data_IF_367327408772
#
_entry.id   IF_367327408772
#
_cell.length_a   1.000
_cell.length_b   1.000
_cell.length_c   1.000
_cell.angle_alpha   90.00
_cell.angle_beta   90.00
_cell.angle_gamma   90.00
#
_symmetry.space_group_name_H-M   'P 1'
#
loop_
_entity.id
_entity.type
_entity.pdbx_description
1 polymer ?
#
# COMPACT_ATOMS: atom_id res chain seq x y z
N UNK A 1 -50.55 -1.21 24.52
CA UNK A 1 -49.56 -0.38 23.91
C UNK A 1 -48.30 -1.12 24.23
N UNK A 2 -48.18 -2.32 23.42
CA UNK A 2 -46.53 -3.27 23.92
C UNK A 2 -45.49 -2.61 23.41
N UNK A 3 -45.30 -2.51 24.83
CA UNK A 3 -43.88 -2.20 24.59
C UNK A 3 -42.41 -3.16 24.26
N UNK A 4 -41.93 -2.91 22.64
CA UNK A 4 -41.30 -3.92 22.01
C UNK A 4 -39.88 -3.57 22.66
N UNK A 5 -39.36 -5.19 23.27
CA UNK A 5 -37.98 -4.63 23.54
C UNK A 5 -37.19 -5.20 23.09
N UNK A 6 -36.58 -3.82 22.21
CA UNK A 6 -35.71 -4.06 21.50
C UNK A 6 -34.42 -4.29 22.33
N UNK A 7 -34.33 -5.70 22.35
CA UNK A 7 -32.94 -6.79 23.44
C UNK A 7 -32.65 -7.39 22.23
N UNK A 8 -32.36 -7.09 20.44
CA UNK A 8 -31.84 -8.29 19.64
C UNK A 8 -31.03 -8.73 19.83
N UNK A 9 -31.28 -10.33 20.21
CA UNK A 9 -29.85 -10.74 20.62
C UNK A 9 -29.34 -11.54 19.19
N UNK A 10 -27.38 -11.07 20.40
CA UNK A 10 -26.68 -11.14 19.12
C UNK A 10 -26.44 -12.48 18.57
N UNK A 11 -26.29 -12.09 16.77
CA UNK A 11 -26.49 -13.37 15.68
C UNK A 11 -25.04 -14.55 16.47
N UNK A 12 -23.76 -14.27 16.99
CA UNK A 12 -22.93 -14.22 17.42
C UNK A 12 -22.06 -13.53 18.54
N UNK A 13 -20.82 -14.89 18.81
CA UNK A 13 -20.18 -13.94 20.33
C UNK A 13 -18.94 -14.77 19.76
N UNK A 14 -17.63 -14.07 19.86
CA UNK A 14 -16.31 -14.55 19.96
C UNK A 14 -16.14 -15.52 20.97
N UNK A 15 -15.82 -16.88 21.31
CA UNK A 15 -15.46 -17.47 22.40
C UNK A 15 -14.51 -16.95 23.31
N UNK A 16 -14.59 -16.77 24.60
CA UNK A 16 -13.90 -16.19 25.81
C UNK A 16 -12.14 -16.06 25.23
N UNK A 17 -12.01 -17.16 24.50
CA UNK A 17 -10.34 -17.80 24.46
C UNK A 17 -10.05 -16.72 22.78
N UNK A 18 -10.83 -16.67 22.01
CA UNK A 18 -10.58 -15.57 20.71
C UNK A 18 -10.56 -13.97 21.14
N UNK A 19 -11.66 -13.72 22.09
CA UNK A 19 -10.92 -12.16 22.76
C UNK A 19 -9.89 -12.29 23.38
N UNK A 20 -9.42 -13.27 24.09
CA UNK A 20 -8.22 -13.30 25.03
C UNK A 20 -7.13 -12.96 24.01
N UNK A 21 -6.87 -13.82 22.94
CA UNK A 21 -5.85 -14.26 21.91
C UNK A 21 -5.80 -13.14 20.94
N UNK A 22 -6.66 -11.87 20.89
CA UNK A 22 -6.83 -11.29 20.16
C UNK A 22 -5.35 -10.13 20.14
N UNK A 23 -5.34 -9.25 18.55
CA UNK A 23 -4.60 -8.02 19.20
C UNK A 23 -5.14 -7.09 19.72
N UNK A 24 -6.51 -6.89 20.04
CA UNK A 24 -7.35 -5.85 20.80
C UNK A 24 -6.47 -5.92 22.27
N UNK A 25 -6.87 -7.38 22.73
CA UNK A 25 -6.26 -7.80 23.98
C UNK A 25 -5.23 -7.57 24.64
N UNK A 26 -3.80 -8.08 23.42
CA UNK A 26 -2.62 -7.62 23.23
C UNK A 26 -2.13 -6.29 23.76
N UNK A 27 -3.24 -5.37 23.31
CA UNK A 27 -2.83 -3.62 22.78
C UNK A 27 -3.40 -3.10 23.91
N UNK A 28 -4.26 -3.83 24.98
CA UNK A 28 -4.61 -3.48 25.85
C UNK A 28 -3.69 -3.66 27.12
N UNK A 29 -3.45 -4.99 27.10
CA UNK A 29 -2.10 -5.70 28.08
C UNK A 29 -0.79 -4.77 28.08
N UNK A 30 -0.47 -4.19 26.70
CA UNK A 30 0.53 -3.78 26.56
C UNK A 30 0.26 -1.71 27.26
N UNK A 31 -0.71 -1.28 27.00
CA UNK A 31 -0.86 0.27 27.75
C UNK A 31 -0.96 -0.08 29.05
N UNK A 32 -1.57 -1.20 29.41
CA UNK A 32 -1.23 -1.21 31.56
C UNK A 32 0.21 -1.40 31.21
N UNK A 33 1.13 -2.13 30.80
CA UNK A 33 2.55 -2.49 31.33
C UNK A 33 3.28 -1.20 30.98
N UNK A 34 3.02 -1.04 29.95
CA UNK A 34 4.18 0.78 29.42
C UNK A 34 3.49 1.97 29.42
N UNK A 35 2.13 1.98 29.68
CA UNK A 35 1.58 3.34 29.79
C UNK A 35 1.04 3.03 31.07
N UNK A 36 0.50 2.39 31.94
CA UNK A 36 -0.32 2.43 33.43
C UNK A 36 -1.60 2.78 32.98
N UNK A 37 -2.29 2.03 31.83
CA UNK A 37 -3.86 2.58 31.21
C UNK A 37 -4.14 0.90 31.30
N UNK A 38 -5.27 1.02 32.22
CA UNK A 38 -5.90 0.09 32.34
C UNK A 38 -7.41 0.29 31.24
N UNK A 39 -7.93 -0.86 31.06
CA UNK A 39 -9.27 -0.47 30.48
C UNK A 39 -9.97 -2.05 30.61
N UNK A 40 -11.33 -1.81 31.58
CA UNK A 40 -12.41 -3.15 31.40
C UNK A 40 -12.72 -3.79 29.96
N UNK A 41 -13.05 -2.85 29.11
CA UNK A 41 -13.84 -3.30 28.05
C UNK A 41 -12.98 -2.82 26.60
N UNK A 42 -13.68 -3.39 25.51
CA UNK A 42 -13.72 -2.42 23.80
C UNK A 42 -14.32 -1.25 24.18
N UNK A 43 -15.28 -0.61 24.99
CA UNK A 43 -16.69 0.05 24.91
C UNK A 43 -15.14 1.49 25.95
N UNK A 44 -14.69 1.57 26.44
CA UNK A 44 -13.78 2.16 27.62
C UNK A 44 -12.52 2.77 27.00
N UNK A 45 -11.79 1.72 26.14
CA UNK A 45 -10.91 1.51 25.49
C UNK A 45 -10.73 2.36 24.47
N UNK A 46 -11.89 2.48 23.50
CA UNK A 46 -12.44 3.03 22.72
C UNK A 46 -13.16 5.01 23.11
N UNK A 47 -13.41 4.78 24.22
CA UNK A 47 -14.11 6.12 24.99
C UNK A 47 -12.48 6.88 25.04
N UNK A 48 -11.78 6.91 25.45
CA UNK A 48 -9.80 7.14 25.35
C UNK A 48 -9.40 7.38 24.38
N UNK A 49 -9.90 6.54 23.71
CA UNK A 49 -8.77 6.99 21.74
C UNK A 49 -9.30 7.86 20.98
N UNK A 50 -10.78 8.41 21.47
CA UNK A 50 -11.82 9.21 20.83
C UNK A 50 -11.51 10.63 21.36
N UNK A 51 -11.65 10.31 23.18
CA UNK A 51 -11.46 11.39 24.28
C UNK A 51 -9.90 12.40 24.44
N UNK A 52 -8.88 11.21 23.88
CA UNK A 52 -7.41 11.75 24.06
C UNK A 52 -6.84 11.30 23.07
N UNK A 53 -6.96 11.90 21.71
CA UNK A 53 -6.31 11.44 20.59
C UNK A 53 -4.79 11.05 20.55
N UNK A 54 -3.82 12.45 21.21
CA UNK A 54 -2.61 12.47 21.23
C UNK A 54 -2.24 11.13 22.04
N UNK A 55 -2.42 10.80 23.17
CA UNK A 55 -1.98 9.82 23.76
C UNK A 55 -2.05 8.49 23.08
N UNK A 56 -3.55 8.18 22.37
CA UNK A 56 -4.07 7.15 21.44
C UNK A 56 -3.04 6.81 20.48
N UNK A 57 -2.91 7.90 19.64
CA UNK A 57 -1.82 7.74 18.65
C UNK A 57 -0.33 7.65 18.76
N UNK A 58 -0.18 8.37 19.98
CA UNK A 58 1.65 8.32 20.60
C UNK A 58 1.48 6.68 20.71
N UNK A 59 0.72 6.41 21.97
CA UNK A 59 0.44 5.31 22.26
C UNK A 59 0.48 3.60 21.11
N UNK A 60 0.05 3.90 19.74
CA UNK A 60 -0.03 3.14 18.81
C UNK A 60 1.26 3.33 18.07
N UNK A 61 1.65 4.79 17.75
CA UNK A 61 2.89 4.72 17.30
C UNK A 61 4.03 3.76 17.44
N UNK A 62 4.25 3.69 19.46
CA UNK A 62 5.05 3.47 20.00
C UNK A 62 5.03 1.76 19.91
N UNK A 63 3.47 1.25 19.86
CA UNK A 63 3.33 -0.32 20.15
C UNK A 63 4.05 -0.84 18.94
N UNK A 64 3.38 -0.31 17.33
CA UNK A 64 3.60 -0.75 16.42
C UNK A 64 5.19 -0.26 15.92
N UNK A 65 6.03 0.24 17.17
CA UNK A 65 7.54 0.48 16.75
C UNK A 65 7.46 1.47 14.96
N UNK A 66 6.58 2.62 15.40
CA UNK A 66 6.74 3.70 14.09
C UNK A 66 8.11 4.34 14.60
N UNK A 67 8.63 4.43 13.15
CA UNK A 67 10.96 4.79 13.46
C UNK A 67 10.11 6.00 12.71
N UNK A 68 10.29 7.25 13.23
CA UNK A 68 10.85 8.58 12.82
C UNK A 68 12.48 8.79 12.30
N UNK A 69 12.36 9.25 10.97
CA UNK A 69 13.71 9.41 10.62
C UNK A 69 14.25 11.15 11.37
N UNK A 70 13.43 11.65 11.38
CA UNK A 70 13.03 12.91 11.86
C UNK A 70 11.42 12.93 13.13
N UNK A 71 12.02 12.88 14.32
CA UNK A 71 11.15 12.57 15.46
C UNK A 71 9.90 14.07 15.33
N UNK A 72 8.45 13.81 15.00
CA UNK A 72 7.54 14.63 15.12
C UNK A 72 7.81 15.94 16.31
N UNK A 73 7.87 16.86 16.52
CA UNK A 73 7.51 17.61 16.89
C UNK A 73 6.27 18.00 18.31
N UNK A 74 4.99 17.47 17.38
CA UNK A 74 3.76 16.97 18.01
C UNK A 74 3.41 16.25 17.70
N UNK A 75 2.22 15.18 18.36
CA UNK A 75 1.56 14.09 17.78
C UNK A 75 0.21 14.91 16.92
N UNK A 76 -0.21 15.53 17.16
CA UNK A 76 -1.64 16.59 16.59
C UNK A 76 -1.67 18.02 16.72
N UNK A 77 -1.98 18.60 15.75
CA UNK A 77 -2.09 20.01 15.48
C UNK A 77 -3.35 20.16 15.20
N UNK A 78 -4.39 20.87 15.68
CA UNK A 78 -5.55 20.44 15.54
C UNK A 78 -6.31 21.85 14.75
N UNK A 79 -6.66 21.75 13.68
CA UNK A 79 -7.69 23.09 13.18
C UNK A 79 -9.21 22.95 13.09
N UNK A 80 -9.69 23.74 13.15
CA UNK A 80 -11.04 23.94 13.00
C UNK A 80 -11.52 23.84 12.02
N UNK A 81 -10.61 23.80 10.66
CA UNK A 81 -11.08 23.24 9.10
C UNK A 81 -10.45 21.67 9.15
N UNK A 82 -10.97 20.49 9.43
CA UNK A 82 -10.12 18.98 9.56
C UNK A 82 -9.35 19.05 8.06
N UNK A 83 -9.54 19.81 7.43
CA UNK A 83 -8.86 19.71 6.03
C UNK A 83 -6.75 20.26 6.58
N UNK A 84 -6.99 20.90 7.61
CA UNK A 84 -5.55 21.59 8.06
C UNK A 84 -5.47 20.45 8.96
N UNK A 85 -5.94 19.70 9.56
CA UNK A 85 -5.20 18.93 10.68
C UNK A 85 -3.97 18.16 10.41
N UNK A 86 -3.00 18.95 11.22
CA UNK A 86 -1.53 17.62 10.94
C UNK A 86 -1.46 16.56 12.03
N UNK A 87 -1.59 15.57 11.63
CA UNK A 87 -0.79 14.51 12.22
C UNK A 87 0.54 14.30 12.88
N UNK A 88 1.53 14.05 13.58
CA UNK A 88 3.12 13.98 13.62
C UNK A 88 3.76 15.04 13.13
N UNK A 89 3.04 16.73 13.33
CA UNK A 89 3.99 17.10 12.59
C UNK A 89 5.50 17.14 12.83
N UNK A 90 5.89 18.23 11.66
CA UNK A 90 7.45 17.77 11.58
C UNK A 90 8.11 16.66 11.42
N UNK A 91 6.96 14.80 11.98
CA UNK A 91 7.49 13.86 11.54
C UNK A 91 8.20 13.49 9.97
N UNK A 92 9.37 12.47 9.81
CA UNK A 92 9.50 12.25 9.12
C UNK A 92 9.48 10.81 8.78
N UNK A 93 9.32 10.20 7.51
CA UNK A 93 9.49 8.31 8.13
C UNK A 93 9.33 7.95 6.60
N UNK A 94 9.41 6.95 6.41
CA UNK A 94 8.99 5.84 4.91
C UNK A 94 8.13 5.00 4.99
N UNK A 95 7.07 4.85 4.11
CA UNK A 95 5.91 3.75 4.36
C UNK A 95 7.01 2.37 4.18
N UNK A 96 7.19 2.30 2.88
CA UNK A 96 8.24 1.18 2.45
C UNK A 96 9.30 0.53 3.24
N UNK A 97 10.23 1.60 4.07
CA UNK A 97 10.81 0.55 5.16
C UNK A 97 10.34 0.19 5.94
N UNK A 98 9.01 0.87 6.44
CA UNK A 98 8.37 0.33 7.77
C UNK A 98 8.00 -1.01 7.28
N UNK A 99 7.52 -1.32 6.14
CA UNK A 99 6.39 -2.44 5.25
C UNK A 99 7.85 -3.64 5.63
N UNK A 100 9.11 -3.43 4.79
CA UNK A 100 9.52 -3.94 4.55
C UNK A 100 10.82 -4.42 5.68
N UNK A 101 10.68 -4.05 6.72
CA UNK A 101 11.33 -4.52 8.22
C UNK A 101 10.81 -6.02 8.11
N UNK A 102 9.04 -6.35 7.87
CA UNK A 102 8.76 -7.26 8.20
C UNK A 102 8.64 -7.04 10.32
N UNK A 103 8.54 -6.16 10.71
CA UNK A 103 8.14 -6.78 12.04
C UNK A 103 9.87 -6.79 13.04
N UNK A 104 11.11 -6.75 12.15
CA UNK A 104 12.43 -6.72 12.58
C UNK A 104 12.97 -5.41 12.74
N UNK A 105 14.22 -5.05 13.59
CA UNK A 105 14.75 -3.86 13.36
C UNK A 105 15.63 -3.39 12.21
N UNK A 106 15.74 -3.86 11.44
CA UNK A 106 16.46 -3.54 9.93
C UNK A 106 15.80 -4.17 8.93
N UNK A 107 16.05 -3.78 7.71
CA UNK A 107 15.44 -4.53 6.19
C UNK A 107 16.49 -5.62 6.35
N UNK A 108 16.13 -6.76 6.02
CA UNK A 108 16.85 -8.06 6.16
C UNK A 108 16.73 -8.49 4.72
N UNK A 109 18.17 -8.73 4.47
CA UNK A 109 18.29 -9.15 2.70
C UNK A 109 18.36 -10.71 2.58
N UNK A 110 18.28 -10.98 3.82
CA UNK A 110 18.46 -12.73 4.20
C UNK A 110 17.22 -13.23 4.87
N UNK A 111 15.98 -12.72 4.62
CA UNK A 111 14.98 -13.44 5.32
C UNK A 111 13.97 -14.30 3.57
N UNK A 112 14.12 -15.55 4.16
CA UNK A 112 13.82 -16.46 3.38
C UNK A 112 11.81 -16.72 3.84
N UNK A 113 11.43 -16.48 4.64
CA UNK A 113 9.92 -16.54 4.99
C UNK A 113 9.42 -15.73 3.90
N UNK A 114 7.91 -16.11 3.43
CA UNK A 114 7.49 -15.74 2.29
C UNK A 114 6.72 -14.06 2.72
N UNK A 115 6.50 -13.58 1.80
CA UNK A 115 6.16 -12.14 1.29
C UNK A 115 5.41 -11.67 0.95
N UNK A 116 5.07 -12.55 -0.25
CA UNK A 116 4.13 -11.93 -1.23
C UNK A 116 3.34 -13.90 -1.82
N UNK A 117 2.91 -14.62 -1.28
CA UNK A 117 1.76 -15.63 -1.95
C UNK A 117 1.19 -15.25 -3.37
N UNK A 118 1.14 -15.19 -4.76
CA UNK A 118 0.73 -15.00 -5.99
C UNK A 118 0.15 -16.43 -6.43
N UNK A 119 -1.11 -16.21 -7.22
CA UNK A 119 -1.67 -17.02 -7.75
C UNK A 119 -2.13 -16.55 -8.94
N UNK A 120 -1.96 -17.14 -10.20
CA UNK A 120 -2.89 -17.08 -11.56
C UNK A 120 -3.53 -17.97 -11.82
N UNK A 121 -4.81 -17.70 -12.26
CA UNK A 121 -5.71 -18.58 -13.12
C UNK A 121 -4.77 -19.46 -14.12
N UNK A 122 -5.31 -20.75 -13.92
CA UNK A 122 -4.98 -21.80 -14.33
C UNK A 122 -4.41 -21.36 -15.61
N UNK A 123 -3.48 -22.10 -15.95
CA UNK A 123 -2.65 -21.85 -17.77
C UNK A 123 -2.14 -20.28 -17.82
N UNK A 124 -2.30 -19.53 -16.72
CA UNK A 124 -2.41 -17.82 -16.91
C UNK A 124 -0.63 -17.80 -16.25
N UNK A 125 0.11 -17.07 -17.73
CA UNK A 125 0.84 -16.08 -17.25
C UNK A 125 1.98 -15.85 -15.53
N UNK A 126 2.92 -16.40 -15.20
CA UNK A 126 3.15 -16.49 -14.10
C UNK A 126 2.78 -16.93 -13.01
N UNK A 127 1.57 -18.29 -12.61
CA UNK A 127 1.16 -19.61 -12.22
C UNK A 127 0.80 -19.32 -10.77
N UNK A 128 1.48 -20.49 -9.80
CA UNK A 128 1.97 -19.98 -9.04
C UNK A 128 2.90 -19.03 -8.12
N UNK A 129 3.13 -18.58 -7.44
CA UNK A 129 4.76 -18.11 -7.10
C UNK A 129 4.55 -17.79 -5.26
N UNK A 130 5.89 -17.99 -4.87
CA UNK A 130 6.25 -17.54 -3.27
C UNK A 130 7.36 -16.66 -3.82
N UNK A 131 6.79 -15.19 -3.19
CA UNK A 131 8.21 -14.42 -3.36
C UNK A 131 9.13 -14.75 -1.64
N UNK A 132 9.94 -14.58 -1.24
CA UNK A 132 10.69 -14.36 -0.09
C UNK A 132 10.65 -13.05 0.23
N UNK A 133 10.78 -12.63 1.34
CA UNK A 133 11.08 -11.34 2.14
C UNK A 133 12.37 -10.85 1.54
N UNK A 134 12.85 -11.66 1.47
CA UNK A 134 14.33 -11.02 0.83
C UNK A 134 14.28 -10.34 -0.63
N UNK A 135 13.33 -11.33 -1.33
CA UNK A 135 13.34 -11.40 -2.64
C UNK A 135 12.73 -10.30 -3.11
N UNK A 136 11.61 -9.73 -2.02
CA UNK A 136 10.94 -8.52 -2.20
C UNK A 136 12.14 -7.09 -2.22
N UNK A 137 12.53 -7.07 -1.11
CA UNK A 137 13.57 -6.02 -0.57
C UNK A 137 14.30 -5.96 -1.80
N UNK A 138 14.99 -6.76 -1.78
CA UNK A 138 16.11 -7.11 -4.10
C UNK A 138 15.47 -6.58 -4.80
N UNK A 139 14.17 -7.32 -5.37
CA UNK A 139 13.25 -6.46 -6.69
C UNK A 139 13.30 -4.90 -6.37
N UNK A 140 12.27 -4.06 -4.68
CA UNK A 140 12.06 -3.04 -4.93
C UNK A 140 13.30 -2.30 -4.67
N UNK A 141 14.84 -2.28 -4.23
CA UNK A 141 15.39 -1.64 -4.30
C UNK A 141 16.33 -1.64 -5.79
N UNK A 142 16.34 -2.71 -6.81
CA UNK A 142 16.59 -2.84 -8.05
C UNK A 142 15.58 -1.85 -9.22
N UNK A 143 14.29 -1.90 -8.48
CA UNK A 143 13.15 -1.00 -9.21
C UNK A 143 13.40 0.17 -9.05
N UNK A 144 13.70 0.68 -7.36
CA UNK A 144 13.19 2.09 -6.84
C UNK A 144 14.91 2.58 -7.25
N UNK A 145 16.27 2.26 -7.70
CA UNK A 145 17.37 2.14 -8.64
C UNK A 145 17.05 2.87 -9.94
N UNK A 146 16.80 2.25 -10.09
CA UNK A 146 15.92 2.08 -11.88
C UNK A 146 15.64 3.07 -12.31
N UNK A 147 14.29 3.55 -11.16
CA UNK A 147 13.48 4.98 -11.19
C UNK A 147 14.26 6.10 -11.02
N UNK A 148 15.18 5.89 -10.00
CA UNK A 148 15.99 7.22 -9.83
C UNK A 148 17.17 7.29 -11.12
N UNK A 149 17.12 6.54 -11.53
CA UNK A 149 18.37 6.67 -12.60
C UNK A 149 17.97 7.11 -14.41
N UNK A 150 15.92 6.61 -13.84
CA UNK A 150 15.38 7.71 -14.30
C UNK A 150 14.77 9.23 -14.44
N UNK A 151 15.64 9.42 -13.73
CA UNK A 151 15.62 10.89 -12.80
C UNK A 151 13.84 11.10 -11.99
N UNK A 152 13.35 10.15 -11.61
CA UNK A 152 12.51 10.20 -10.44
C UNK A 152 12.98 10.74 -9.34
N UNK A 153 12.55 12.09 -8.48
CA UNK A 153 12.86 12.32 -7.97
C UNK A 153 10.90 12.47 -6.55
N UNK A 154 11.89 12.85 -5.62
CA UNK A 154 10.33 13.05 -4.37
C UNK A 154 9.17 13.65 -5.08
N UNK A 155 8.58 13.85 -4.94
CA UNK A 155 6.79 14.35 -5.72
C UNK A 155 6.76 14.15 -6.48
N UNK A 156 7.47 12.94 -7.66
CA UNK A 156 7.39 13.21 -9.21
C UNK A 156 6.01 12.06 -8.91
N UNK A 157 4.95 11.85 -10.04
CA UNK A 157 3.86 10.94 -10.24
C UNK A 157 4.31 9.69 -11.11
N UNK A 158 4.24 8.60 -10.28
CA UNK A 158 4.46 7.00 -10.59
C UNK A 158 3.06 6.53 -11.29
N UNK A 159 2.74 6.34 -12.13
CA UNK A 159 1.49 5.89 -12.69
C UNK A 159 2.08 4.35 -12.97
N UNK A 160 0.71 3.41 -12.50
CA UNK A 160 0.59 2.14 -12.90
C UNK A 160 -0.54 2.16 -13.95
N UNK A 161 -0.42 0.98 -14.97
CA UNK A 161 -1.75 0.45 -16.00
C UNK A 161 -1.37 -1.26 -15.93
N UNK A 162 -1.69 -1.63 -14.31
CA UNK A 162 -1.39 -3.07 -13.94
C UNK A 162 -2.34 -3.54 -13.13
N UNK A 163 -2.33 -4.92 -13.01
CA UNK A 163 -3.90 -5.91 -12.40
C UNK A 163 -2.99 -5.80 -11.12
N UNK A 164 -3.70 -6.90 -10.48
CA UNK A 164 -3.16 -7.28 -9.14
C UNK A 164 -2.14 -8.91 -9.47
N UNK A 165 -0.53 -8.06 -9.31
CA UNK A 165 0.49 -9.25 -10.22
C UNK A 165 1.53 -8.55 -8.43
N UNK A 166 2.77 -9.54 -8.57
CA UNK A 166 3.36 -9.06 -7.71
C UNK A 166 4.60 -8.03 -8.35
N UNK A 167 4.60 -7.53 -9.84
CA UNK A 167 4.81 -6.96 -10.06
C UNK A 167 4.16 -5.27 -9.55
N UNK A 168 3.26 -5.21 -9.62
CA UNK A 168 2.24 -4.17 -9.07
C UNK A 168 2.82 -3.56 -7.72
N UNK A 169 3.32 -4.68 -6.97
CA UNK A 169 3.05 -4.68 -5.54
C UNK A 169 5.10 -4.12 -5.57
N UNK A 170 6.00 -4.69 -6.14
CA UNK A 170 6.92 -4.39 -6.60
C UNK A 170 7.23 -3.01 -6.68
N UNK A 171 6.63 -2.26 -7.89
CA UNK A 171 6.68 -1.14 -8.67
C UNK A 171 6.02 0.21 -7.11
N UNK A 172 5.08 -0.12 -6.65
CA UNK A 172 4.24 0.28 -5.70
C UNK A 172 5.25 1.19 -4.43
N UNK A 173 5.80 -0.14 -3.92
CA UNK A 173 7.11 -0.72 -2.83
C UNK A 173 8.33 0.68 -3.28
N UNK A 174 8.75 0.49 -4.25
CA UNK A 174 9.88 1.32 -5.33
C UNK A 174 9.00 2.49 -5.21
N UNK A 175 8.28 3.40 -5.53
CA UNK A 175 7.76 4.82 -5.83
C UNK A 175 7.42 5.03 -4.17
N UNK A 176 7.01 4.69 -3.38
CA UNK A 176 6.85 5.10 -2.25
C UNK A 176 8.57 4.61 -1.22
N UNK A 177 9.17 4.49 -1.61
CA UNK A 177 11.07 4.14 -0.99
C UNK A 177 11.46 5.31 -1.52
N UNK A 178 11.27 5.71 -2.33
CA UNK A 178 11.84 7.06 -3.09
C UNK A 178 11.12 8.31 -2.58
N UNK A 179 9.98 7.99 -2.66
CA UNK A 179 8.96 9.47 -1.56
C UNK A 179 8.50 10.41 -3.17
N UNK A 180 8.70 9.23 -4.56
CA UNK A 180 7.31 9.13 -5.32
C UNK A 180 6.11 8.97 -5.09
N UNK A 181 5.22 9.57 -5.89
CA UNK A 181 3.32 9.37 -5.64
C UNK A 181 3.02 8.10 -6.62
N UNK A 182 2.40 6.90 -5.87
CA UNK A 182 2.05 6.47 -7.19
C UNK A 182 0.53 6.48 -7.24
N UNK A 183 0.30 5.78 -7.85
CA UNK A 183 -1.24 5.47 -8.91
C UNK A 183 -1.17 4.78 -9.61
N UNK A 184 -2.25 4.09 -9.36
CA UNK A 184 -2.50 2.46 -10.54
C UNK A 184 -4.39 3.13 -11.13
N UNK A 185 -4.34 2.85 -12.07
CA UNK A 185 -5.42 1.82 -13.49
C UNK A 185 -5.68 0.78 -13.37
N UNK A 186 -6.25 -0.11 -13.01
CA UNK A 186 -6.30 -1.68 -13.40
C UNK A 186 -7.08 -1.61 -14.94
N UNK A 187 -6.09 -2.77 -16.07
CA UNK A 187 -6.59 -2.58 -17.06
C UNK A 187 -7.43 -2.90 -17.65
N UNK A 188 -8.63 -3.43 -16.94
CA UNK A 188 -10.09 -3.51 -17.30
C UNK A 188 -10.75 -1.86 -18.09
N UNK A 189 -10.12 -0.93 -17.53
CA UNK A 189 -10.53 0.58 -17.75
C UNK A 189 -10.05 0.52 -18.97
N UNK A 190 -11.06 1.79 -19.94
CA UNK A 190 -11.06 2.21 -21.05
C UNK A 190 -9.50 3.19 -21.43
N UNK A 191 -9.07 3.40 -22.33
CA UNK A 191 -8.36 4.23 -22.86
C UNK A 191 -8.91 5.51 -22.19
N UNK A 192 -10.04 6.29 -22.31
CA UNK A 192 -10.67 7.52 -21.73
C UNK A 192 -10.94 7.07 -20.16
N UNK A 193 -10.93 6.19 -19.66
CA UNK A 193 -11.67 5.88 -17.96
C UNK A 193 -10.28 6.31 -17.52
N UNK A 194 -9.11 6.20 -18.29
CA UNK A 194 -7.55 5.60 -17.57
C UNK A 194 -6.98 7.49 -18.15
N UNK A 195 -7.24 8.31 -18.87
CA UNK A 195 -6.75 9.95 -19.15
C UNK A 195 -7.70 10.97 -18.37
N UNK A 196 -8.59 10.44 -17.78
CA UNK A 196 -9.57 11.27 -16.82
C UNK A 196 -8.93 11.38 -15.72
N UNK A 197 -8.29 10.27 -14.85
CA UNK A 197 -7.31 9.97 -13.94
C UNK A 197 -6.07 10.61 -14.20
N UNK A 198 -5.56 10.13 -14.78
CA UNK A 198 -4.18 10.24 -15.32
C UNK A 198 -3.39 11.46 -15.64
N UNK A 199 -4.07 12.20 -16.58
CA UNK A 199 -4.21 13.68 -16.68
C UNK A 199 -3.88 14.64 -15.72
N UNK A 200 -4.94 14.68 -14.92
CA UNK A 200 -4.63 15.36 -13.75
C UNK A 200 -3.89 15.34 -13.00
N UNK A 201 -2.81 14.65 -12.73
CA UNK A 201 -1.55 14.01 -11.81
C UNK A 201 -0.42 13.97 -12.81
N UNK A 202 -0.36 14.41 -14.02
CA UNK A 202 0.62 14.24 -15.18
C UNK A 202 1.85 13.60 -14.34
N UNK A 203 1.98 12.11 -14.54
CA UNK A 203 2.42 11.66 -14.60
C UNK A 203 3.92 11.38 -15.36
N UNK A 204 5.02 11.34 -14.70
CA UNK A 204 6.64 11.03 -15.00
C UNK A 204 6.81 9.75 -16.13
N UNK A 205 6.16 8.55 -15.49
CA UNK A 205 6.61 7.37 -15.61
C UNK A 205 4.92 6.60 -15.88
N UNK A 206 4.84 5.79 -16.82
CA UNK A 206 3.86 4.93 -16.59
C UNK A 206 4.60 3.30 -16.42
N UNK A 207 4.02 2.70 -15.60
CA UNK A 207 4.47 1.21 -15.84
C UNK A 207 3.06 0.54 -16.22
N UNK A 208 3.60 -0.42 -17.09
CA UNK A 208 2.03 -0.73 -17.93
C UNK A 208 2.32 -2.72 -18.35
N UNK A 209 1.15 -3.41 -18.64
CA UNK A 209 1.31 -4.41 -19.07
C UNK A 209 0.68 -4.35 -20.44
N UNK A 210 0.93 -5.39 -21.69
CA UNK A 210 0.24 -5.25 -22.86
C UNK A 210 -0.63 -5.69 -23.00
N UNK A 211 -1.27 -7.08 -22.05
CA UNK A 211 -2.06 -7.51 -21.95
C UNK A 211 -2.40 -8.15 -20.38
N UNK A 212 -3.66 -9.10 -20.49
CA UNK A 212 -3.52 -9.95 -19.08
C UNK A 212 -4.40 -11.16 -19.64
N UNK A 213 -5.05 -12.20 -18.47
CA UNK A 213 -5.66 -13.02 -18.64
C UNK A 213 -6.88 -13.00 -17.33
N UNK A 214 -8.08 -13.23 -17.66
CA UNK A 214 -9.04 -12.91 -16.96
C UNK A 214 -10.26 -14.30 -17.64
N UNK A 215 -10.86 -15.04 -16.77
CA UNK A 215 -11.99 -15.63 -17.40
C UNK A 215 -11.52 -17.03 -18.31
N UNK A 216 -9.88 -17.03 -18.35
CA UNK A 216 -9.71 -18.27 -18.91
C UNK A 216 -9.52 -17.46 -20.21
N UNK A 217 -9.66 -16.34 -20.85
CA UNK A 217 -9.02 -15.59 -22.08
C UNK A 217 -8.17 -14.45 -21.92
N UNK A 218 -7.49 -14.03 -22.87
CA UNK A 218 -6.52 -13.03 -23.20
C UNK A 218 -6.92 -11.76 -23.71
N UNK A 219 -6.78 -10.74 -22.90
CA UNK A 219 -7.53 -9.25 -23.41
C UNK A 219 -5.89 -8.37 -23.84
N UNK A 220 -6.13 -8.69 -25.07
CA UNK A 220 -4.79 -7.58 -25.43
C UNK A 220 -5.30 -5.83 -25.01
N UNK A 221 -4.10 -5.30 -24.65
CA UNK A 221 -4.16 -3.76 -24.33
C UNK A 221 -3.07 -3.34 -25.17
N UNK A 222 -2.69 -3.39 -26.06
CA UNK A 222 -1.56 -2.74 -26.33
C UNK A 222 -1.93 -1.12 -27.10
N UNK A 223 -3.38 -1.75 -27.96
CA UNK A 223 -3.65 -0.65 -28.61
C UNK A 223 -4.36 0.52 -27.19
N UNK A 224 -5.22 0.25 -26.64
CA UNK A 224 -5.63 0.99 -25.52
C UNK A 224 -4.12 1.87 -24.71
N UNK A 225 -2.74 0.83 -24.52
CA UNK A 225 -1.74 1.25 -23.89
C UNK A 225 -1.00 2.48 -24.80
N UNK A 226 -1.45 2.31 -25.79
CA UNK A 226 -0.61 3.23 -26.42
C UNK A 226 -1.74 4.48 -26.90
N UNK A 227 -2.63 4.59 -26.72
CA UNK A 227 -3.62 5.90 -26.67
C UNK A 227 -3.63 6.57 -25.37
N UNK A 228 -3.82 5.70 -24.39
CA UNK A 228 -3.04 6.18 -22.81
C UNK A 228 -1.64 7.44 -23.10
N UNK A 229 -0.89 6.43 -23.47
CA UNK A 229 0.53 6.89 -23.81
C UNK A 229 0.47 8.53 -24.25
N UNK A 230 -0.47 8.16 -25.50
CA UNK A 230 -0.59 9.65 -26.64
C UNK A 230 -1.16 10.62 -25.76
N UNK A 231 -1.96 10.34 -25.36
CA UNK A 231 -2.59 11.65 -23.85
C UNK A 231 -2.16 12.01 -22.90
N UNK A 232 -1.10 11.80 -22.57
CA UNK A 232 -0.18 12.04 -21.54
C UNK A 232 1.05 12.95 -21.71
N UNK A 233 1.03 13.96 -22.47
CA UNK A 233 2.05 14.54 -22.44
C UNK A 233 3.14 15.15 -21.52
N UNK A 234 2.92 14.84 -20.58
CA UNK A 234 3.88 14.68 -19.14
C UNK A 234 4.67 13.79 -19.62
N UNK A 235 4.33 12.24 -19.59
CA UNK A 235 4.89 11.42 -19.76
C UNK A 235 6.20 11.07 -20.33
N UNK A 236 7.49 10.61 -19.49
CA UNK A 236 8.29 11.19 -19.95
C UNK A 236 9.37 9.02 -20.28
N UNK A 237 8.48 8.51 -19.64
CA UNK A 237 9.33 6.79 -19.64
C UNK A 237 7.54 6.27 -19.59
N UNK A 238 7.98 4.85 -20.48
CA UNK A 238 6.76 4.02 -20.64
C UNK A 238 7.77 2.33 -20.21
N UNK A 239 7.43 1.95 -19.59
CA UNK A 239 8.07 0.72 -18.32
C UNK A 239 6.90 -0.22 -18.88
N UNK A 240 7.24 -1.28 -19.77
CA UNK A 240 6.70 -2.62 -19.94
C UNK A 240 7.09 -3.55 -18.88
N UNK A 241 5.74 -4.36 -18.03
CA UNK A 241 6.15 -5.72 -17.30
C UNK A 241 5.93 -6.79 -18.62
N UNK A 242 6.92 -7.21 -18.70
CA UNK A 242 6.72 -8.37 -19.96
C UNK A 242 6.20 -9.78 -18.92
N UNK A 243 4.89 -10.32 -19.94
CA UNK A 243 4.61 -11.03 -19.27
C UNK A 243 5.28 -12.64 -20.31
N UNK A 244 6.32 -13.16 -19.90
CA UNK A 244 7.09 -14.22 -20.90
C UNK A 244 5.52 -15.01 -21.31
N UNK A 245 5.51 -15.15 -22.77
CA UNK A 245 6.99 -15.17 -23.54
C UNK A 245 6.50 -14.45 -25.22
N UNK A 246 6.98 -14.08 -25.45
CA UNK A 246 7.13 -13.00 -27.05
C UNK A 246 5.95 -12.20 -27.18
N UNK A 247 6.59 -10.97 -27.23
CA UNK A 247 6.21 -9.98 -28.26
C UNK A 247 7.35 -8.76 -27.73
N UNK A 248 8.03 -8.17 -28.43
CA UNK A 248 9.04 -7.41 -28.09
C UNK A 248 8.28 -5.79 -29.31
N UNK A 249 7.67 -5.53 -28.91
CA UNK A 249 7.09 -4.29 -29.11
C UNK A 249 8.53 -3.26 -29.95
N UNK A 250 8.07 -2.67 -30.91
CA UNK A 250 9.06 -1.88 -31.73
C UNK A 250 8.97 -0.28 -30.51
N UNK A 251 10.92 -0.15 -30.62
CA UNK A 251 10.79 1.26 -29.92
C UNK A 251 10.30 2.26 -30.42
N UNK A 252 9.75 3.05 -29.40
CA UNK A 252 9.21 4.11 -29.77
C UNK A 252 10.37 4.94 -29.87
N UNK A 253 10.31 5.98 -31.39
CA UNK A 253 11.21 6.86 -31.99
C UNK A 253 12.12 7.87 -31.00
N UNK A 254 13.36 8.45 -31.27
CA UNK A 254 14.13 9.09 -31.18
C UNK A 254 13.71 10.82 -30.99
#
# INVERSE_FOLDING_TARGET
>A
MESVSHTAEPLWHPPPEQIRNSNLARFRAWLRENRSLDFDDCQSLFQWSVGDLEAFWSAISEYFDVRFTTAPETVLRRDPDPVNTEWFAGGRLNYAEHLLRFGSSTIGAEDDRPAILFCAEPDAPGGRQVLTRAELVDRVNRVATAMRRLGVQQGDRVAGYLPNRVETVIAFLAVASIGAIWSNCPPELSSRGVLDRLTQIEPKILVAVGGYRYGGKEHDRRTPLAEIAAGLPTLQHLVLVEQSASAILPRLGS
#
